data_IF_256020636153
#
_entry.id   IF_256020636153
#
_cell.length_a   1.000
_cell.length_b   1.000
_cell.length_c   1.000
_cell.angle_alpha   90.00
_cell.angle_beta   90.00
_cell.angle_gamma   90.00
#
_symmetry.space_group_name_H-M   'P 1'
#
loop_
_entity.id
_entity.type
_entity.pdbx_description
1 polymer ?
#
# COMPACT_ATOMS: atom_id res chain seq x y z
N UNK A 1 -18.50 67.27 -28.96
CA UNK A 1 -19.00 65.56 -28.21
C UNK A 1 -20.21 65.20 -28.69
N UNK A 2 -20.28 64.36 -29.57
CA UNK A 2 -21.57 64.52 -30.16
C UNK A 2 -22.66 63.52 -29.24
N UNK A 3 -23.93 64.34 -28.96
CA UNK A 3 -25.06 63.99 -27.76
C UNK A 3 -25.39 62.20 -28.07
N UNK A 4 -25.26 62.38 -29.17
CA UNK A 4 -25.79 60.78 -29.81
C UNK A 4 -25.22 59.85 -29.18
N UNK A 5 -23.33 59.77 -28.83
CA UNK A 5 -22.76 58.88 -28.18
C UNK A 5 -23.20 58.83 -26.43
N UNK A 6 -23.56 59.86 -25.97
CA UNK A 6 -23.85 59.93 -24.75
C UNK A 6 -25.56 59.33 -24.33
N UNK A 7 -26.06 59.40 -25.12
CA UNK A 7 -27.63 58.89 -25.15
C UNK A 7 -27.65 57.43 -25.82
N UNK A 8 -26.51 56.91 -26.60
CA UNK A 8 -26.26 55.39 -26.63
C UNK A 8 -25.46 55.16 -25.25
N UNK A 9 -24.53 55.50 -24.76
CA UNK A 9 -23.89 54.79 -23.89
C UNK A 9 -24.89 54.73 -22.11
N UNK A 10 -26.05 56.09 -22.10
CA UNK A 10 -26.81 55.73 -21.11
C UNK A 10 -28.04 54.57 -21.76
N UNK A 11 -28.69 54.17 -22.46
CA UNK A 11 -29.34 53.32 -23.34
C UNK A 11 -28.81 51.94 -22.81
N UNK A 12 -27.58 51.99 -23.18
CA UNK A 12 -26.57 50.71 -22.76
C UNK A 12 -26.58 50.00 -21.28
N UNK A 13 -25.79 51.18 -20.22
CA UNK A 13 -25.77 51.25 -19.23
C UNK A 13 -27.12 50.68 -18.72
N UNK A 14 -28.11 51.33 -18.62
CA UNK A 14 -29.77 51.00 -18.18
C UNK A 14 -30.24 49.22 -18.52
N UNK A 15 -29.99 48.90 -19.90
CA UNK A 15 -30.41 47.80 -20.51
C UNK A 15 -29.23 46.71 -19.97
N UNK A 16 -28.22 46.64 -19.63
CA UNK A 16 -26.92 46.09 -18.52
C UNK A 16 -27.73 45.88 -17.22
N UNK A 17 -27.91 46.87 -16.26
CA UNK A 17 -28.66 47.05 -15.71
C UNK A 17 -30.01 46.09 -14.86
N UNK A 18 -30.74 46.11 -15.69
CA UNK A 18 -32.23 45.72 -16.10
C UNK A 18 -31.89 44.21 -16.25
N UNK A 19 -30.77 43.84 -17.18
CA UNK A 19 -30.70 42.04 -17.30
C UNK A 19 -29.93 41.52 -15.96
N UNK A 20 -29.06 42.01 -15.29
CA UNK A 20 -28.82 41.64 -13.97
C UNK A 20 -29.73 41.74 -13.10
N UNK A 21 -30.88 42.66 -12.39
CA UNK A 21 -32.14 42.48 -11.68
C UNK A 21 -32.84 41.63 -11.58
N UNK A 22 -33.19 41.09 -13.20
CA UNK A 22 -34.10 40.11 -13.46
C UNK A 22 -33.12 38.47 -13.33
N UNK A 23 -31.88 38.34 -13.44
CA UNK A 23 -31.50 37.49 -13.43
C UNK A 23 -31.44 36.60 -11.72
N UNK A 24 -30.96 37.91 -10.97
CA UNK A 24 -31.37 37.57 -9.61
C UNK A 24 -32.20 36.92 -8.93
N UNK A 25 -33.39 37.96 -9.67
CA UNK A 25 -34.93 37.34 -9.07
C UNK A 25 -35.27 35.74 -9.62
N UNK A 26 -34.81 35.75 -10.69
CA UNK A 26 -35.01 33.97 -11.38
C UNK A 26 -34.33 33.05 -10.45
N UNK A 27 -32.82 32.96 -10.46
CA UNK A 27 -32.10 32.32 -9.25
C UNK A 27 -32.80 31.79 -7.86
N UNK A 28 -33.27 33.16 -7.05
CA UNK A 28 -34.15 33.13 -6.61
C UNK A 28 -35.36 32.33 -6.23
N UNK A 29 -35.95 31.86 -7.25
CA UNK A 29 -37.37 31.30 -6.94
C UNK A 29 -37.35 29.89 -7.54
N UNK A 30 -36.10 29.02 -7.39
CA UNK A 30 -36.61 27.78 -7.74
C UNK A 30 -36.70 26.87 -6.72
N UNK A 31 -37.90 26.20 -6.46
CA UNK A 31 -37.99 25.88 -5.07
C UNK A 31 -37.20 24.02 -4.98
N UNK A 32 -37.22 23.49 -4.02
CA UNK A 32 -36.32 22.04 -3.66
C UNK A 32 -37.05 20.80 -3.39
N UNK A 33 -36.05 20.04 -4.09
CA UNK A 33 -36.79 18.60 -3.25
C UNK A 33 -37.19 17.53 -3.60
N UNK A 34 -38.22 17.57 -4.48
CA UNK A 34 -38.83 16.57 -5.28
C UNK A 34 -38.72 15.32 -6.56
N UNK A 35 -38.19 16.23 -7.45
CA UNK A 35 -38.13 16.00 -8.49
C UNK A 35 -36.08 14.76 -8.96
N UNK A 36 -35.35 14.90 -7.69
CA UNK A 36 -33.95 14.32 -7.55
C UNK A 36 -34.42 12.87 -7.62
N UNK A 37 -35.30 11.81 -6.94
CA UNK A 37 -35.44 10.82 -7.13
C UNK A 37 -35.38 9.96 -8.11
N UNK A 38 -37.12 10.84 -9.35
CA UNK A 38 -37.08 9.87 -10.14
C UNK A 38 -36.57 9.95 -11.42
N UNK A 39 -35.35 10.99 -11.74
CA UNK A 39 -34.59 11.60 -12.33
C UNK A 39 -33.52 10.44 -12.51
N UNK A 40 -32.81 10.05 -11.19
CA UNK A 40 -31.71 8.78 -10.68
C UNK A 40 -32.16 7.72 -10.98
N UNK A 41 -33.53 7.08 -10.82
CA UNK A 41 -33.50 5.85 -11.17
C UNK A 41 -33.62 5.92 -12.84
N UNK A 42 -34.11 6.65 -13.38
CA UNK A 42 -34.38 6.98 -14.84
C UNK A 42 -32.90 7.21 -15.88
N UNK A 43 -31.88 8.00 -14.81
CA UNK A 43 -30.59 7.89 -15.62
C UNK A 43 -29.50 6.71 -15.27
N UNK A 44 -30.03 5.65 -13.72
CA UNK A 44 -29.95 4.27 -13.31
C UNK A 44 -30.32 3.49 -14.91
N UNK A 45 -31.46 3.71 -15.29
CA UNK A 45 -32.19 2.80 -16.14
C UNK A 45 -31.03 2.67 -17.38
N UNK A 46 -31.19 4.31 -18.31
CA UNK A 46 -30.53 4.27 -19.62
C UNK A 46 -29.36 3.64 -19.33
N UNK A 47 -28.58 4.21 -18.25
CA UNK A 47 -27.13 3.95 -17.52
C UNK A 47 -27.26 2.42 -18.21
N UNK A 48 -27.84 1.84 -17.26
CA UNK A 48 -27.49 0.05 -17.56
C UNK A 48 -27.94 -0.24 -19.03
N UNK A 49 -28.93 0.03 -19.86
CA UNK A 49 -29.20 -0.18 -21.12
C UNK A 49 -27.65 0.64 -22.08
N UNK A 50 -26.74 0.94 -21.09
CA UNK A 50 -25.84 1.33 -22.37
C UNK A 50 -24.39 0.71 -22.35
N UNK A 51 -24.26 -0.08 -20.97
CA UNK A 51 -23.56 -0.75 -20.81
C UNK A 51 -23.45 -2.49 -21.40
N UNK A 52 -24.50 -3.11 -21.75
CA UNK A 52 -25.23 -4.29 -21.66
C UNK A 52 -24.65 -5.02 -22.88
N UNK A 53 -23.39 -4.74 -24.25
CA UNK A 53 -22.92 -5.46 -24.81
C UNK A 53 -21.71 -5.12 -25.02
N UNK A 54 -21.34 -6.80 -25.32
CA UNK A 54 -19.46 -7.04 -25.03
C UNK A 54 -19.31 -7.42 -26.97
N UNK A 55 -17.98 -6.91 -27.11
CA UNK A 55 -17.63 -7.13 -28.30
C UNK A 55 -17.20 -6.21 -29.15
N UNK A 56 -16.07 -6.09 -29.83
CA UNK A 56 -15.47 -5.30 -30.78
C UNK A 56 -15.91 -5.35 -32.23
N UNK A 57 -16.91 -4.56 -32.82
CA UNK A 57 -17.50 -4.38 -34.03
C UNK A 57 -16.42 -4.83 -35.29
N UNK A 58 -16.32 -5.52 -36.40
CA UNK A 58 -15.99 -5.96 -36.92
C UNK A 58 -15.76 -4.78 -38.61
N UNK A 59 -15.81 -3.91 -38.05
CA UNK A 59 -14.88 -2.78 -38.95
C UNK A 59 -13.96 -1.78 -38.48
N UNK A 60 -13.17 -2.06 -37.53
CA UNK A 60 -12.03 -1.56 -36.94
C UNK A 60 -11.12 -1.11 -37.87
N UNK A 61 -10.56 -1.89 -39.07
CA UNK A 61 -9.66 -1.71 -39.89
C UNK A 61 -10.15 -0.76 -41.42
N UNK A 62 -11.55 -0.36 -41.63
CA UNK A 62 -11.73 0.90 -42.11
C UNK A 62 -11.50 2.18 -42.28
N UNK A 63 -11.41 3.28 -43.14
CA UNK A 63 -11.04 4.34 -42.64
C UNK A 63 -12.18 5.30 -43.01
N UNK A 64 -13.16 5.01 -41.70
CA UNK A 64 -14.22 5.68 -41.62
C UNK A 64 -14.29 6.17 -40.21
N UNK A 65 -15.23 6.49 -39.66
CA UNK A 65 -16.42 7.08 -38.50
C UNK A 65 -16.17 6.51 -37.74
N UNK A 66 -15.68 5.46 -37.05
CA UNK A 66 -16.30 3.72 -36.02
C UNK A 66 -17.61 4.33 -35.60
N UNK A 67 -18.73 3.65 -36.27
CA UNK A 67 -19.88 3.63 -35.61
C UNK A 67 -19.98 3.34 -34.45
N UNK A 68 -19.08 2.86 -33.17
CA UNK A 68 -19.63 2.54 -31.75
C UNK A 68 -18.67 2.84 -30.72
N UNK A 69 -18.67 3.30 -29.33
CA UNK A 69 -17.63 4.08 -28.78
C UNK A 69 -16.89 2.87 -27.56
N UNK A 70 -16.46 2.01 -27.00
CA UNK A 70 -15.72 1.04 -26.64
C UNK A 70 -14.27 1.36 -26.47
N UNK A 71 -13.76 0.73 -25.29
CA UNK A 71 -12.26 0.28 -24.95
C UNK A 71 -12.27 -1.32 -25.31
N UNK A 72 -11.36 -1.64 -26.23
CA UNK A 72 -10.73 -2.58 -26.77
C UNK A 72 -10.66 -3.79 -26.05
N UNK A 73 -10.31 -3.82 -24.49
CA UNK A 73 -10.20 -4.46 -23.23
C UNK A 73 -11.24 -4.15 -22.03
N UNK A 74 -11.67 -5.30 -21.37
CA UNK A 74 -11.90 -4.80 -20.20
C UNK A 74 -10.90 -4.06 -19.17
N UNK A 75 -11.52 -3.11 -18.51
CA UNK A 75 -11.12 -2.42 -17.32
C UNK A 75 -11.42 -2.74 -16.01
N UNK A 76 -10.82 -3.02 -15.20
CA UNK A 76 -11.40 -3.32 -13.45
C UNK A 76 -11.08 -2.73 -12.82
N UNK A 77 -11.18 -1.99 -11.27
CA UNK A 77 -10.81 -1.48 -10.69
C UNK A 77 -11.64 -1.86 -9.08
N UNK A 78 -10.84 -2.51 -8.31
CA UNK A 78 -10.76 -2.74 -6.59
C UNK A 78 -10.61 -1.19 -4.86
N UNK A 79 -11.74 -0.81 -5.60
CA UNK A 79 -11.29 0.77 -4.18
C UNK A 79 -10.61 -0.17 -3.16
N UNK A 80 -9.76 0.52 -2.32
CA UNK A 80 -9.11 0.55 -1.04
C UNK A 80 -9.47 1.31 -0.15
N UNK A 81 -9.75 1.43 1.13
CA UNK A 81 -9.45 2.51 1.83
C UNK A 81 -8.65 1.90 3.01
N UNK A 82 -7.21 2.94 3.18
CA UNK A 82 -6.23 2.54 4.40
C UNK A 82 -6.74 3.70 5.27
N UNK A 83 -7.02 3.31 6.68
CA UNK A 83 -7.49 4.32 7.76
C UNK A 83 -6.46 3.97 8.93
N UNK A 84 -5.75 5.06 9.04
CA UNK A 84 -5.15 5.19 10.75
C UNK A 84 -6.04 5.94 11.83
N UNK A 85 -6.45 5.03 13.03
CA UNK A 85 -7.17 5.37 14.06
C UNK A 85 -6.55 5.82 15.30
N UNK A 86 -4.97 5.88 15.23
CA UNK A 86 -4.07 5.70 16.61
C UNK A 86 -3.52 6.97 16.42
N UNK A 87 -3.99 8.33 15.55
CA UNK A 87 -3.41 9.39 15.85
C UNK A 87 -2.29 10.01 15.29
N UNK A 88 -1.67 8.72 14.69
CA UNK A 88 0.24 8.72 14.30
C UNK A 88 0.28 9.25 13.16
N UNK A 89 0.80 9.56 12.48
CA UNK A 89 0.96 9.57 10.84
C UNK A 89 1.93 9.27 10.85
N UNK A 90 1.45 8.50 9.29
CA UNK A 90 2.70 7.04 8.70
C UNK A 90 2.90 7.48 7.55
N UNK A 91 4.81 7.38 7.74
CA UNK A 91 5.35 7.85 6.43
C UNK A 91 5.79 6.78 5.70
N UNK A 92 5.75 6.67 4.50
CA UNK A 92 6.09 5.59 3.81
C UNK A 92 6.04 3.99 4.66
N UNK A 93 4.83 3.74 4.53
CA UNK A 93 3.80 2.44 5.51
C UNK A 93 3.72 1.41 4.62
N UNK A 94 4.10 0.47 4.80
CA UNK A 94 4.14 -0.64 3.79
C UNK A 94 2.89 -1.47 4.60
N UNK A 95 1.90 -1.19 3.71
CA UNK A 95 0.47 -1.80 4.07
C UNK A 95 0.31 -3.51 2.63
N UNK A 96 -0.32 -4.68 3.64
CA UNK A 96 -0.94 -5.48 2.78
C UNK A 96 -2.26 -5.94 2.40
N UNK A 97 -2.44 -6.00 1.38
CA UNK A 97 -3.45 -5.99 0.70
C UNK A 97 -3.36 -7.55 -0.27
N UNK A 98 -4.57 -8.30 0.44
CA UNK A 98 -5.22 -9.60 -0.40
C UNK A 98 -5.97 -9.09 -1.25
N UNK A 99 -5.75 -9.61 -2.32
CA UNK A 99 -6.96 -8.89 -3.53
C UNK A 99 -7.24 -10.48 -4.30
N UNK A 100 -8.65 -10.70 -4.48
CA UNK A 100 -8.80 -12.01 -5.58
C UNK A 100 -9.62 -10.99 -6.41
N UNK A 101 -8.71 -11.33 -7.69
CA UNK A 101 -9.10 -10.66 -9.08
C UNK A 101 -9.66 -11.13 -10.12
N UNK A 102 -9.65 -12.39 -9.89
CA UNK A 102 -10.24 -13.12 -10.56
C UNK A 102 -10.65 -14.84 -10.34
N UNK A 103 -11.87 -14.94 -8.72
CA UNK A 103 -12.41 -16.29 -8.46
C UNK A 103 -13.18 -17.12 -9.34
N UNK A 104 -13.08 -17.00 -10.76
CA UNK A 104 -13.36 -17.83 -11.69
C UNK A 104 -12.53 -18.16 -13.07
N UNK A 105 -11.35 -17.29 -12.80
CA UNK A 105 -10.31 -17.88 -13.70
C UNK A 105 -11.11 -17.64 -15.43
N UNK A 106 -11.51 -16.33 -15.41
CA UNK A 106 -12.02 -15.93 -16.74
C UNK A 106 -10.74 -14.95 -17.64
N UNK A 107 -9.85 -14.59 -16.86
CA UNK A 107 -8.57 -14.27 -17.41
C UNK A 107 -8.91 -12.99 -17.74
N UNK A 108 -9.32 -12.31 -15.94
CA UNK A 108 -9.40 -10.92 -16.25
C UNK A 108 -7.91 -9.73 -15.70
N UNK A 109 -6.95 -10.47 -15.33
CA UNK A 109 -5.74 -9.33 -14.95
C UNK A 109 -4.71 -10.17 -15.17
N UNK A 110 -3.72 -9.18 -16.41
CA UNK A 110 -2.61 -9.27 -16.56
C UNK A 110 -1.49 -9.22 -15.38
N UNK A 111 -0.65 -9.28 -14.79
CA UNK A 111 0.12 -9.13 -13.73
C UNK A 111 0.58 -7.57 -14.32
N UNK A 112 1.15 -7.20 -15.60
CA UNK A 112 1.54 -6.24 -15.76
C UNK A 112 0.90 -4.84 -16.07
N UNK A 113 -0.53 -5.14 -16.02
CA UNK A 113 -1.86 -4.39 -16.19
C UNK A 113 -2.03 -3.40 -14.68
N UNK A 114 -1.62 -4.24 -13.42
CA UNK A 114 -2.04 -3.74 -12.41
C UNK A 114 -1.09 -2.04 -11.67
N UNK A 115 -2.31 -1.48 -11.74
CA UNK A 115 -1.77 -0.20 -10.93
C UNK A 115 -2.33 0.19 -9.95
N UNK A 116 -2.00 1.50 -9.09
CA UNK A 116 -2.36 1.60 -8.11
C UNK A 116 -2.28 3.43 -8.12
N UNK A 117 -3.63 3.87 -8.10
CA UNK A 117 -3.21 5.10 -7.68
C UNK A 117 -4.33 6.26 -6.47
N UNK A 118 -3.59 6.86 -6.03
CA UNK A 118 -4.72 7.77 -5.06
C UNK A 118 -5.91 8.71 -5.29
N UNK A 119 -6.64 9.24 -4.70
CA UNK A 119 -7.63 10.13 -5.28
C UNK A 119 -7.50 11.30 -6.22
N UNK A 120 -6.11 11.20 -6.07
CA UNK A 120 -5.61 12.37 -6.85
C UNK A 120 -4.79 12.30 -8.16
N UNK A 121 -4.99 10.71 -8.18
CA UNK A 121 -3.68 10.19 -9.75
C UNK A 121 -2.50 10.28 -9.37
N UNK A 122 -2.05 10.17 -8.17
CA UNK A 122 -0.62 9.93 -8.06
C UNK A 122 -0.56 8.34 -7.96
N UNK A 123 0.21 7.82 -8.63
CA UNK A 123 0.78 6.46 -8.86
C UNK A 123 1.50 5.96 -7.92
N UNK A 124 0.90 4.84 -6.86
CA UNK A 124 1.45 4.60 -5.66
C UNK A 124 2.25 3.22 -6.00
N UNK A 125 3.66 3.16 -5.75
CA UNK A 125 4.21 1.89 -6.07
C UNK A 125 3.90 0.71 -5.31
N UNK A 126 3.74 -0.62 -5.73
CA UNK A 126 3.67 -1.61 -5.07
C UNK A 126 4.48 -2.77 -5.54
N UNK A 127 4.10 -3.83 -4.79
CA UNK A 127 4.82 -5.01 -5.21
C UNK A 127 4.03 -6.52 -4.85
N UNK A 128 4.21 -7.14 -5.62
CA UNK A 128 3.60 -8.68 -5.50
C UNK A 128 4.16 -9.37 -4.41
N UNK A 129 3.26 -10.21 -3.46
CA UNK A 129 4.19 -10.55 -2.54
C UNK A 129 3.97 -12.24 -2.49
N UNK A 130 2.58 -12.52 -3.28
CA UNK A 130 1.67 -14.03 -3.39
C UNK A 130 1.18 -13.76 -4.36
N UNK A 131 1.82 -14.58 -5.46
CA UNK A 131 0.70 -14.63 -6.38
C UNK A 131 0.23 -15.98 -6.99
N UNK A 132 -1.71 -16.29 -6.97
CA UNK A 132 -1.72 -17.73 -7.38
C UNK A 132 -2.72 -17.36 -9.35
N UNK A 133 -2.16 -18.00 -9.68
CA UNK A 133 -2.38 -18.11 -10.90
C UNK A 133 -3.44 -18.74 -11.71
N UNK A 134 -4.35 -18.13 -12.40
CA UNK A 134 -5.27 -19.51 -13.11
C UNK A 134 -4.46 -20.51 -14.32
N UNK A 135 -5.57 -20.55 -15.42
CA UNK A 135 -4.82 -20.96 -16.59
C UNK A 135 -4.34 -19.91 -17.22
N UNK A 136 -3.05 -20.35 -18.77
CA UNK A 136 -2.75 -19.53 -19.29
C UNK A 136 -1.99 -17.95 -18.39
N UNK A 137 -1.30 -18.15 -17.17
CA UNK A 137 -0.36 -17.09 -16.72
C UNK A 137 -1.15 -15.98 -15.93
N UNK A 138 -2.99 -16.02 -16.22
CA UNK A 138 -3.36 -14.83 -15.35
C UNK A 138 -3.14 -14.78 -13.82
N UNK A 139 -3.36 -13.66 -12.93
CA UNK A 139 -3.89 -13.84 -11.67
C UNK A 139 -4.97 -13.83 -11.17
N UNK A 140 -5.13 -15.36 -10.26
CA UNK A 140 -6.54 -15.27 -9.68
C UNK A 140 -6.71 -14.38 -8.71
N UNK A 141 -5.79 -14.24 -7.71
CA UNK A 141 -5.89 -13.51 -6.25
C UNK A 141 -4.38 -13.24 -6.30
N UNK A 142 -3.95 -12.35 -5.32
CA UNK A 142 -2.31 -11.72 -4.65
C UNK A 142 -2.73 -10.89 -4.09
N UNK A 143 -1.53 -11.27 -3.11
CA UNK A 143 -1.02 -10.25 -1.78
C UNK A 143 -0.55 -8.93 -2.67
N UNK A 144 -0.94 -7.48 -2.34
CA UNK A 144 -0.04 -6.71 -2.53
C UNK A 144 0.37 -6.39 -1.82
N UNK A 145 1.53 -5.63 -2.14
CA UNK A 145 2.54 -4.56 -0.22
C UNK A 145 2.54 -3.40 -1.35
N UNK A 146 1.59 -2.55 -0.38
CA UNK A 146 1.87 -1.28 -0.93
C UNK A 146 2.47 -0.06 -0.02
N UNK A 147 3.40 0.83 -0.66
CA UNK A 147 4.19 1.58 0.39
C UNK A 147 2.97 3.67 0.42
N UNK A 148 2.49 3.72 1.48
CA UNK A 148 1.41 4.60 1.75
C UNK A 148 1.54 5.72 2.73
N UNK A 149 1.35 7.04 2.76
CA UNK A 149 1.39 7.90 3.43
C UNK A 149 -0.30 8.30 4.14
N UNK A 150 -0.43 8.05 5.26
CA UNK A 150 -1.85 8.26 5.97
C UNK A 150 -1.24 9.09 7.36
N UNK A 151 -1.94 10.47 7.01
CA UNK A 151 -2.08 11.01 8.26
C UNK A 151 -2.33 10.43 9.38
N UNK A 152 -2.89 10.45 10.83
CA UNK A 152 -3.54 10.09 12.19
C UNK A 152 -4.66 10.66 11.85
N UNK A 153 -5.47 9.49 12.81
CA UNK A 153 -6.60 9.96 12.24
C UNK A 153 -7.24 10.17 11.13
N UNK A 154 -6.68 9.76 9.75
CA UNK A 154 -7.35 9.76 8.95
C UNK A 154 -7.82 8.76 8.07
N UNK A 155 -8.30 8.86 6.56
CA UNK A 155 -8.46 7.95 5.91
C UNK A 155 -8.11 8.19 4.21
N UNK A 156 -7.09 7.34 3.79
CA UNK A 156 -6.94 7.51 2.29
C UNK A 156 -7.15 6.47 1.24
N UNK A 157 -7.98 6.83 0.59
CA UNK A 157 -8.68 6.20 -0.75
C UNK A 157 -7.74 5.85 -1.77
N UNK A 158 -7.93 4.37 -1.71
CA UNK A 158 -6.86 4.29 -3.49
C UNK A 158 -7.53 3.39 -4.37
N UNK A 159 -6.94 3.07 -5.18
CA UNK A 159 -7.87 2.54 -6.49
C UNK A 159 -6.43 1.36 -7.06
N UNK A 160 -7.23 0.53 -7.07
CA UNK A 160 -6.32 -0.56 -7.82
C UNK A 160 -6.86 -0.76 -9.31
N UNK A 161 -6.25 -0.62 -10.23
CA UNK A 161 -6.77 -0.62 -11.56
C UNK A 161 -6.02 -1.83 -12.16
N UNK A 162 -6.70 -2.99 -13.18
CA UNK A 162 -5.80 -3.39 -13.99
C UNK A 162 -7.05 -4.52 -14.98
N UNK A 163 -6.45 -4.94 -15.83
CA UNK A 163 -6.90 -5.33 -17.30
C UNK A 163 -6.28 -6.96 -17.41
N UNK A 164 -6.90 -7.37 -18.93
CA UNK A 164 -6.43 -8.88 -19.81
C UNK A 164 -5.31 -8.06 -20.76
N UNK A 165 -4.82 -7.16 -20.85
CA UNK A 165 -3.99 -6.61 -21.43
C UNK A 165 -2.47 -6.83 -21.43
N UNK A 166 -1.96 -8.15 -22.62
CA UNK A 166 -0.74 -8.53 -22.27
C UNK A 166 -0.14 -7.51 -23.07
N UNK A 167 -0.51 -6.85 -23.84
CA UNK A 167 0.87 -5.76 -24.26
C UNK A 167 0.67 -4.25 -23.62
N UNK A 168 0.65 -4.72 -22.28
CA UNK A 168 0.93 -3.50 -21.64
C UNK A 168 2.34 -3.75 -20.25
N UNK A 169 3.40 -3.05 -20.82
CA UNK A 169 4.32 -2.90 -20.31
C UNK A 169 4.53 -3.56 -18.57
N UNK A 170 5.38 -3.77 -18.06
CA UNK A 170 5.67 -4.07 -16.44
C UNK A 170 5.88 -2.91 -16.00
N UNK A 171 5.36 -2.07 -14.81
CA UNK A 171 5.65 -0.77 -14.26
C UNK A 171 6.98 -1.05 -13.65
N UNK A 172 8.08 0.34 -13.50
CA UNK A 172 9.06 -0.40 -13.08
C UNK A 172 9.24 0.44 -11.47
N UNK A 173 9.11 -0.39 -10.50
CA UNK A 173 9.01 0.36 -9.31
C UNK A 173 10.74 -0.02 -8.53
N UNK A 174 11.46 0.76 -8.98
CA UNK A 174 13.16 0.26 -8.91
C UNK A 174 13.37 0.79 -6.97
N UNK A 175 12.41 1.58 -6.23
CA UNK A 175 12.61 1.96 -5.30
C UNK A 175 11.80 1.78 -3.72
N UNK A 176 12.76 0.18 -2.99
CA UNK A 176 12.00 -0.49 -2.19
C UNK A 176 13.04 -0.87 -1.48
N UNK A 177 12.83 -0.39 -0.43
CA UNK A 177 13.88 -0.45 0.91
C UNK A 177 13.11 -1.89 1.76
N UNK A 178 12.32 -1.95 2.00
CA UNK A 178 11.71 -3.25 2.82
C UNK A 178 12.33 -4.66 1.56
N UNK A 179 13.07 -5.07 2.67
CA UNK A 179 13.43 -6.17 1.61
C UNK A 179 13.57 -7.36 2.07
N UNK A 180 12.78 -7.41 3.60
CA UNK A 180 12.11 -8.68 4.28
C UNK A 180 11.28 -8.24 5.07
N UNK A 181 9.80 -8.86 5.07
CA UNK A 181 9.03 -8.77 6.04
C UNK A 181 8.03 -10.52 6.47
N UNK A 182 8.31 -10.41 7.44
CA UNK A 182 7.86 -11.80 7.85
C UNK A 182 6.63 -11.72 8.95
N UNK A 183 5.44 -11.71 8.73
CA UNK A 183 4.24 -10.94 9.31
C UNK A 183 3.60 -12.29 10.46
N UNK A 184 4.18 -13.37 10.19
CA UNK A 184 3.50 -14.48 10.58
C UNK A 184 2.33 -14.90 11.21
N UNK A 185 1.56 -14.36 10.08
CA UNK A 185 0.01 -14.62 9.85
C UNK A 185 -0.15 -15.96 9.26
N UNK A 186 0.15 -16.58 9.20
CA UNK A 186 -0.03 -18.10 8.34
C UNK A 186 -0.67 -19.01 10.06
N UNK A 187 -0.19 -18.92 11.00
CA UNK A 187 -0.53 -19.38 11.78
C UNK A 187 -0.64 -21.17 12.18
N UNK A 188 -0.45 -21.76 10.57
CA UNK A 188 -0.05 -23.46 10.48
C UNK A 188 0.82 -23.34 9.78
N UNK A 189 1.22 -24.94 9.79
CA UNK A 189 2.42 -25.34 8.64
C UNK A 189 3.75 -24.55 9.35
N UNK A 190 4.77 -24.77 8.34
CA UNK A 190 6.67 -24.62 9.07
C UNK A 190 7.01 -23.63 8.16
N UNK A 191 6.36 -22.46 6.96
CA UNK A 191 6.26 -22.12 6.01
C UNK A 191 5.76 -20.22 6.87
N UNK A 192 7.52 -19.75 7.10
CA UNK A 192 6.74 -17.98 7.14
C UNK A 192 7.14 -16.81 5.83
N UNK A 193 5.88 -16.53 5.20
CA UNK A 193 5.89 -16.18 4.04
C UNK A 193 6.66 -14.85 4.13
N UNK A 194 7.38 -14.62 3.24
CA UNK A 194 7.91 -13.05 2.87
C UNK A 194 6.98 -12.14 1.93
N UNK A 195 6.77 -10.96 2.81
CA UNK A 195 5.40 -10.00 2.11
C UNK A 195 6.15 -9.15 1.36
N UNK A 196 7.39 -8.83 1.46
CA UNK A 196 8.78 -8.33 0.64
C UNK A 196 8.73 -7.77 -0.44
N UNK A 197 7.91 -8.85 -0.82
CA UNK A 197 8.36 -8.94 -2.59
C UNK A 197 9.46 -9.45 -2.89
N UNK A 198 10.33 -9.66 -2.04
CA UNK A 198 12.05 -10.25 -2.37
C UNK A 198 11.80 -11.88 -2.18
N UNK A 199 11.03 -12.51 -2.20
CA UNK A 199 11.08 -14.00 -1.71
C UNK A 199 11.99 -14.77 -0.85
N UNK A 200 12.30 -13.58 0.39
CA UNK A 200 12.73 -13.91 1.39
C UNK A 200 11.98 -14.96 2.48
N UNK A 201 11.64 -16.11 2.00
CA UNK A 201 10.88 -16.67 3.08
C UNK A 201 11.29 -17.56 3.56
N UNK A 202 10.74 -17.87 5.17
CA UNK A 202 11.60 -17.80 6.14
C UNK A 202 10.64 -19.36 6.24
N UNK A 203 11.69 -20.44 6.97
CA UNK A 203 10.96 -22.26 6.94
C UNK A 203 11.47 -21.71 8.48
N UNK A 204 10.11 -22.55 9.29
CA UNK A 204 9.96 -23.10 10.70
C UNK A 204 10.81 -24.44 10.68
N UNK A 205 11.99 -24.65 11.51
CA UNK A 205 12.31 -25.63 11.79
C UNK A 205 11.19 -26.39 13.05
N UNK A 206 12.04 -27.86 13.72
CA UNK A 206 11.03 -28.85 14.33
C UNK A 206 10.42 -27.68 16.12
N UNK A 207 9.21 -28.17 16.08
CA UNK A 207 8.49 -27.57 17.53
C UNK A 207 8.38 -26.42 17.54
N UNK A 208 8.87 -25.39 16.44
CA UNK A 208 8.44 -24.04 16.82
C UNK A 208 6.42 -23.89 16.52
N UNK A 209 6.14 -23.38 17.13
CA UNK A 209 4.66 -23.51 17.35
C UNK A 209 3.91 -22.04 16.86
N UNK A 210 2.72 -22.22 16.45
CA UNK A 210 1.94 -20.26 16.27
C UNK A 210 1.59 -20.34 17.16
N UNK A 211 1.24 -18.87 17.86
CA UNK A 211 0.17 -18.43 18.98
C UNK A 211 -0.38 -17.15 17.94
N UNK A 212 -1.22 -16.44 19.01
CA UNK A 212 -1.92 -15.44 19.29
C UNK A 212 -0.59 -13.85 19.47
N UNK A 213 -0.72 -13.20 17.66
CA UNK A 213 0.46 -12.08 18.18
C UNK A 213 0.23 -11.42 18.82
N UNK A 214 0.96 -10.15 18.45
CA UNK A 214 0.58 -8.82 18.81
C UNK A 214 -0.53 -8.26 17.70
N UNK A 215 -0.21 -8.83 16.33
CA UNK A 215 -1.78 -8.61 15.22
C UNK A 215 -1.75 -9.52 14.70
N UNK A 216 -2.68 -10.68 14.74
CA UNK A 216 -2.87 -11.65 13.84
C UNK A 216 -2.19 -12.69 14.89
N UNK A 217 -1.25 -13.45 14.28
CA UNK A 217 -0.74 -14.86 14.92
C UNK A 217 0.52 -14.51 14.65
N UNK A 218 1.34 -15.08 15.49
CA UNK A 218 2.87 -14.97 15.73
C UNK A 218 3.51 -16.15 15.74
N UNK A 219 4.71 -16.42 15.80
CA UNK A 219 5.93 -17.87 15.95
C UNK A 219 5.81 -17.71 17.59
N UNK A 220 5.68 -18.63 18.12
CA UNK A 220 6.41 -18.66 19.54
C UNK A 220 7.40 -20.01 19.81
N UNK A 221 8.26 -19.26 20.69
CA UNK A 221 9.72 -20.27 20.97
C UNK A 221 9.47 -20.82 22.30
N UNK A 222 9.64 -21.86 22.64
CA UNK A 222 9.95 -22.30 23.97
C UNK A 222 11.30 -22.60 24.82
N UNK A 223 12.46 -22.02 24.14
CA UNK A 223 13.62 -22.03 24.78
C UNK A 223 14.21 -23.31 23.95
N UNK A 224 13.76 -24.34 23.48
CA UNK A 224 14.65 -25.62 22.94
C UNK A 224 15.32 -24.90 21.73
N UNK A 225 16.03 -25.77 20.73
CA UNK A 225 16.65 -25.12 19.32
C UNK A 225 16.07 -25.22 18.51
N UNK A 226 14.93 -24.31 19.03
CA UNK A 226 13.84 -23.72 17.69
C UNK A 226 14.17 -22.34 16.99
N UNK A 227 13.79 -22.10 15.78
CA UNK A 227 14.04 -21.08 14.56
C UNK A 227 13.34 -21.35 13.67
N UNK A 228 13.04 -20.06 13.29
CA UNK A 228 13.05 -19.51 11.50
C UNK A 228 13.94 -19.10 11.19
N UNK A 229 14.42 -19.60 9.74
CA UNK A 229 15.67 -19.92 8.59
C UNK A 229 14.99 -19.37 7.47
N UNK A 230 15.72 -18.20 6.97
CA UNK A 230 15.96 -17.25 6.12
C UNK A 230 17.10 -17.53 5.14
N UNK A 231 16.98 -18.45 4.02
CA UNK A 231 17.94 -18.66 3.57
C UNK A 231 18.58 -17.71 2.37
N UNK A 232 17.78 -17.21 2.45
CA UNK A 232 18.59 -15.81 0.45
C UNK A 232 19.12 -14.94 1.38
N UNK A 233 20.29 -14.22 0.57
CA UNK A 233 21.29 -13.25 1.22
C UNK A 233 20.47 -12.59 1.31
N UNK A 234 20.79 -11.35 2.19
CA UNK A 234 20.62 -10.25 2.20
C UNK A 234 21.54 -9.33 1.78
N UNK A 235 21.67 -8.47 1.37
CA UNK A 235 22.93 -7.65 1.09
C UNK A 235 23.15 -6.37 1.69
N UNK A 236 23.26 -5.99 2.89
CA UNK A 236 22.96 -4.48 3.53
C UNK A 236 24.71 -3.55 3.89
N UNK A 237 24.63 -2.60 3.25
CA UNK A 237 25.62 -1.59 3.59
C UNK A 237 24.86 -0.53 4.61
N UNK A 238 23.49 -0.40 4.71
CA UNK A 238 23.10 0.26 5.66
C UNK A 238 21.47 -0.53 5.68
N UNK A 239 21.27 -0.47 6.85
CA UNK A 239 20.03 -1.03 7.28
C UNK A 239 18.89 -1.12 9.12
N UNK A 240 17.48 -0.94 8.74
CA UNK A 240 16.56 -1.27 9.60
C UNK A 240 16.42 -2.37 10.43
N UNK A 241 16.13 -3.30 11.22
CA UNK A 241 15.60 -4.30 11.48
C UNK A 241 14.10 -4.12 12.75
N UNK A 242 13.50 -4.10 12.57
CA UNK A 242 12.29 -4.52 13.45
C UNK A 242 11.71 -5.78 13.65
N UNK A 243 10.74 -5.55 14.73
CA UNK A 243 9.82 -6.78 15.08
C UNK A 243 9.36 -6.42 16.92
N UNK A 244 8.37 -6.82 17.00
CA UNK A 244 7.47 -7.29 18.11
C UNK A 244 8.36 -8.53 18.72
N UNK A 245 8.56 -8.54 19.90
CA UNK A 245 8.62 -9.30 20.98
C UNK A 245 7.86 -9.69 22.32
N UNK A 246 7.50 -10.62 22.69
CA UNK A 246 6.97 -11.09 23.92
C UNK A 246 7.79 -12.23 24.74
N UNK A 247 8.72 -11.71 25.20
CA UNK A 247 9.53 -13.08 25.97
C UNK A 247 8.77 -13.26 27.22
N UNK A 248 9.08 -14.66 27.21
CA UNK A 248 8.82 -15.53 28.47
C UNK A 248 9.47 -14.73 29.93
N UNK A 249 8.36 -15.45 30.81
CA UNK A 249 9.24 -15.37 32.49
C UNK A 249 10.25 -16.43 33.13
N UNK A 250 10.81 -17.23 32.10
CA UNK A 250 11.16 -18.37 32.14
C UNK A 250 12.02 -18.77 30.77
N UNK A 251 13.34 -18.50 31.46
CA UNK A 251 14.42 -18.03 30.21
C UNK A 251 15.97 -18.04 30.41
N UNK A 252 16.91 -17.93 29.49
CA UNK A 252 18.50 -18.34 29.79
C UNK A 252 18.68 -16.69 29.53
N UNK A 253 20.00 -16.44 30.21
CA UNK A 253 21.09 -15.25 29.82
C UNK A 253 20.63 -15.33 27.96
N UNK A 254 21.02 -13.91 27.70
CA UNK A 254 21.80 -13.75 26.27
C UNK A 254 20.61 -14.39 25.20
N UNK A 255 19.32 -14.97 25.19
CA UNK A 255 18.76 -15.31 24.11
C UNK A 255 18.82 -14.35 22.94
N UNK A 256 18.98 -15.32 21.79
CA UNK A 256 19.16 -15.13 20.23
C UNK A 256 17.82 -15.07 19.76
N UNK A 257 17.23 -13.73 19.53
CA UNK A 257 16.21 -13.17 18.75
C UNK A 257 16.24 -13.43 16.90
N UNK A 258 17.53 -12.94 16.81
CA UNK A 258 17.80 -12.96 15.34
C UNK A 258 19.45 -13.03 15.65
N UNK A 259 20.08 -13.91 14.28
CA UNK A 259 21.53 -14.65 14.56
C UNK A 259 21.69 -14.65 13.06
N UNK A 260 22.70 -14.14 12.78
CA UNK A 260 23.37 -13.91 10.91
C UNK A 260 25.06 -15.08 11.87
N UNK A 261 24.82 -16.50 10.51
CA UNK A 261 26.25 -16.91 11.14
C UNK A 261 26.83 -17.03 9.71
N UNK A 262 27.92 -16.35 9.80
CA UNK A 262 29.24 -17.32 9.15
C UNK A 262 30.46 -16.30 9.35
N UNK A 263 30.05 -14.79 8.95
CA UNK A 263 31.56 -14.25 9.20
C UNK A 263 31.45 -12.73 9.87
N UNK A 264 30.38 -11.97 10.29
CA UNK A 264 30.32 -11.08 10.74
C UNK A 264 29.74 -10.95 12.57
N UNK A 265 29.58 -12.14 13.27
CA UNK A 265 28.63 -12.53 14.40
C UNK A 265 28.16 -11.59 14.79
N UNK A 266 27.04 -11.42 14.29
CA UNK A 266 25.61 -10.35 14.01
C UNK A 266 24.64 -11.11 15.44
N UNK A 267 24.56 -10.51 15.99
CA UNK A 267 23.13 -11.04 17.08
C UNK A 267 22.62 -9.80 17.74
N UNK A 268 20.93 -10.06 17.53
CA UNK A 268 19.72 -9.66 18.32
C UNK A 268 19.80 -10.55 19.58
N UNK A 269 20.10 -10.05 20.75
CA UNK A 269 19.62 -11.16 22.31
C UNK A 269 18.74 -10.05 23.04
N UNK A 270 17.78 -10.91 23.36
CA UNK A 270 17.51 -10.33 24.59
C UNK A 270 17.80 -10.90 26.28
N UNK A 271 18.51 -10.21 27.16
CA UNK A 271 18.87 -10.64 28.41
C UNK A 271 17.56 -10.49 29.17
N UNK A 272 17.59 -12.24 29.67
CA UNK A 272 16.57 -12.06 30.73
C UNK A 272 16.86 -11.57 32.27
N UNK A 273 17.99 -11.44 32.64
CA UNK A 273 18.10 -11.26 34.00
C UNK A 273 17.91 -9.65 33.83
N UNK A 274 17.92 -8.88 33.01
CA UNK A 274 17.78 -7.11 32.91
C UNK A 274 16.65 -6.68 31.84
N UNK A 275 16.05 -8.26 31.39
CA UNK A 275 15.14 -7.58 30.61
C UNK A 275 15.44 -6.26 29.37
N UNK A 276 16.74 -6.49 28.70
CA UNK A 276 17.33 -5.62 27.80
C UNK A 276 17.35 -6.42 26.54
N UNK A 277 17.08 -5.50 25.77
CA UNK A 277 17.05 -5.89 24.12
C UNK A 277 18.61 -5.44 23.84
N UNK A 278 19.15 -6.02 23.16
CA UNK A 278 20.57 -6.12 23.06
C UNK A 278 21.15 -6.16 21.53
N UNK A 279 21.88 -5.90 21.05
CA UNK A 279 22.87 -5.98 20.20
C UNK A 279 24.30 -6.75 20.12
N UNK A 280 24.87 -7.03 19.30
CA UNK A 280 26.34 -7.49 19.28
C UNK A 280 26.56 -7.51 17.50
N UNK A 281 28.16 -6.95 17.20
CA UNK A 281 28.90 -7.15 16.21
C UNK A 281 30.40 -7.20 16.65
N UNK A 282 31.08 -8.46 15.51
CA UNK A 282 32.28 -8.46 15.68
C UNK A 282 32.72 -7.57 14.92
N UNK A 283 32.40 -6.91 13.89
CA UNK A 283 32.32 -6.34 12.42
C UNK A 283 32.35 -4.67 13.06
N UNK A 284 32.20 -3.96 13.88
CA UNK A 284 32.14 -2.55 14.22
C UNK A 284 33.66 -2.26 14.88
N UNK A 285 34.19 -1.18 14.88
CA UNK A 285 35.27 -0.44 14.76
C UNK A 285 34.73 0.54 16.02
N UNK A 286 35.42 0.58 17.70
CA UNK A 286 35.42 -0.95 17.96
C UNK A 286 34.37 -2.01 18.45
N UNK A 287 34.35 -3.68 18.01
CA UNK A 287 33.51 -4.61 18.37
C UNK A 287 32.79 -3.75 19.53
N UNK A 288 31.05 -5.05 19.71
CA UNK A 288 30.86 -3.91 20.92
C UNK A 288 29.31 -4.93 21.28
N UNK A 289 29.12 -5.36 22.40
CA UNK A 289 28.19 -5.18 23.06
C UNK A 289 27.17 -4.72 23.41
N UNK A 290 25.85 -4.02 22.88
CA UNK A 290 25.01 -2.70 23.15
C UNK A 290 23.62 -3.58 23.52
N UNK A 291 23.30 -2.71 25.04
CA UNK A 291 21.78 -2.87 25.26
C UNK A 291 21.16 -1.61 25.63
N UNK A 292 19.88 -1.82 25.46
CA UNK A 292 19.45 -0.66 25.61
C UNK A 292 18.81 -0.26 27.36
N UNK A 293 18.49 0.65 27.16
CA UNK A 293 18.02 1.21 29.00
C UNK A 293 17.17 0.72 29.62
N UNK A 294 15.68 1.34 28.69
CA UNK A 294 14.25 0.42 28.39
C UNK A 294 14.48 -1.03 28.17
N UNK A 295 13.46 -1.25 29.00
CA UNK A 295 13.44 -2.73 29.36
C UNK A 295 11.99 -3.15 28.42
N UNK A 296 12.39 -4.41 27.39
CA UNK A 296 11.45 -5.45 26.95
C UNK A 296 10.52 -5.99 27.97
N UNK A 297 9.62 -6.11 28.70
CA UNK A 297 8.85 -6.43 29.77
C UNK A 297 8.97 -7.66 29.49
N UNK A 298 8.66 -8.48 30.21
CA UNK A 298 8.20 -10.24 30.27
C UNK A 298 7.05 -10.37 30.22
N UNK A 299 6.60 -10.92 29.31
CA UNK A 299 5.17 -11.64 29.23
C UNK A 299 4.36 -10.40 28.69
N UNK A 300 4.53 -9.01 28.07
CA UNK A 300 4.31 -8.03 27.12
C UNK A 300 4.45 -8.12 25.68
N UNK A 301 4.09 -7.49 25.03
CA UNK A 301 4.45 -6.79 23.96
C UNK A 301 5.52 -5.41 24.08
N UNK A 302 6.80 -6.11 23.34
CA UNK A 302 7.50 -4.42 23.49
C UNK A 302 7.86 -4.58 21.32
N UNK A 303 7.72 -3.92 21.13
CA UNK A 303 8.68 -3.44 19.49
C UNK A 303 9.95 -3.28 20.15
N UNK A 304 10.91 -3.78 19.23
CA UNK A 304 12.25 -3.48 19.18
C UNK A 304 12.44 -3.26 17.71
N UNK A 305 13.87 -2.03 17.31
CA UNK A 305 13.87 -2.06 16.53
C UNK A 305 15.86 -1.42 16.96
N UNK A 306 16.66 -1.96 15.64
CA UNK A 306 17.76 -0.81 15.21
C UNK A 306 18.12 0.00 13.84
N UNK A 307 18.65 0.62 14.15
CA UNK A 307 19.14 1.24 12.66
C UNK A 307 20.67 1.82 12.72
N UNK A 308 21.03 0.87 11.68
CA UNK A 308 22.38 1.28 11.36
C UNK A 308 23.14 2.02 10.07
N UNK A 309 23.95 2.87 10.24
CA UNK A 309 24.09 3.83 9.15
C UNK A 309 25.60 3.91 8.49
N UNK A 310 26.17 3.12 9.13
CA UNK A 310 27.90 2.72 9.24
C UNK A 310 28.48 3.50 10.09
N UNK A 311 28.45 4.40 10.77
CA UNK A 311 28.64 5.25 11.55
C UNK A 311 28.21 5.32 13.04
N UNK A 312 27.04 4.73 13.16
CA UNK A 312 26.10 4.79 14.46
C UNK A 312 25.39 3.35 13.99
N UNK A 313 25.23 2.89 15.84
CA UNK A 313 23.89 2.00 15.72
C UNK A 313 23.30 2.50 16.80
N UNK A 314 21.72 2.71 16.07
CA UNK A 314 20.41 3.20 16.83
C UNK A 314 19.58 2.11 17.66
N UNK A 315 19.57 2.22 18.93
CA UNK A 315 18.37 1.22 19.57
C UNK A 315 17.49 1.80 19.79
N UNK A 316 16.36 1.06 19.38
CA UNK A 316 14.90 1.86 19.91
C UNK A 316 14.24 0.56 20.42
N UNK A 317 13.14 1.13 21.70
CA UNK A 317 11.92 -0.18 22.56
C UNK A 317 10.84 0.88 22.34
N UNK A 318 10.04 0.05 22.00
CA UNK A 318 8.20 1.04 22.12
C UNK A 318 8.58 2.30 21.18
N UNK A 319 9.23 1.91 20.26
CA UNK A 319 9.54 3.21 18.65
C UNK A 319 10.39 4.16 19.63
N UNK A 320 10.64 4.46 21.23
CA UNK A 320 11.25 5.56 20.87
C UNK A 320 13.02 5.16 21.14
N UNK A 321 13.73 6.00 20.82
CA UNK A 321 14.76 5.96 20.63
C UNK A 321 15.76 6.13 21.86
N UNK A 322 15.85 4.57 22.35
CA UNK A 322 16.54 4.81 23.85
C UNK A 322 18.21 5.06 23.79
N UNK A 323 19.02 4.63 22.82
CA UNK A 323 20.56 4.80 22.50
C UNK A 323 21.06 4.75 21.28
N UNK A 324 21.92 5.60 20.88
CA UNK A 324 22.86 6.13 19.80
C UNK A 324 24.34 5.46 19.92
N UNK A 325 24.65 4.49 19.44
CA UNK A 325 26.46 4.43 19.87
C UNK A 325 27.17 4.57 18.66
N UNK A 326 27.90 5.42 18.11
CA UNK A 326 28.89 5.65 17.67
C UNK A 326 29.93 4.38 17.88
N UNK A 327 30.23 3.97 16.81
CA UNK A 327 30.14 2.72 15.65
C UNK A 327 31.20 2.84 14.74
N UNK A 328 31.65 1.77 13.98
CA UNK A 328 32.52 2.57 12.38
C UNK A 328 32.04 0.61 11.64
N UNK A 329 31.86 0.81 10.39
CA UNK A 329 31.82 -0.29 9.76
C UNK A 329 30.78 0.48 8.13
N UNK A 330 31.96 -0.31 6.89
CA UNK A 330 31.54 0.65 6.08
C UNK A 330 31.73 -0.55 5.08
N UNK A 331 31.76 -1.67 5.08
CA UNK A 331 31.38 -3.18 4.60
C UNK A 331 29.90 -2.94 4.41
N UNK A 332 29.56 -4.29 3.56
CA UNK A 332 28.60 -4.88 3.44
C UNK A 332 28.01 -5.70 4.76
N UNK A 333 27.26 -5.62 5.83
CA UNK A 333 26.36 -7.08 5.84
C UNK A 333 26.62 -7.81 4.74
N UNK A 334 26.85 -9.00 4.70
CA UNK A 334 26.28 -9.52 3.93
C UNK A 334 25.48 -11.11 4.43
N UNK A 335 24.40 -11.06 4.96
CA UNK A 335 23.42 -12.26 5.23
C UNK A 335 23.69 -13.20 4.48
N UNK A 336 24.49 -13.67 4.07
CA UNK A 336 24.93 -14.03 2.56
C UNK A 336 24.42 -15.79 2.27
N UNK A 337 24.11 -15.77 3.24
CA UNK A 337 23.83 -17.59 4.05
C UNK A 337 22.57 -18.10 4.62
N UNK A 338 22.25 -17.16 5.35
CA UNK A 338 21.56 -17.64 6.62
C UNK A 338 21.15 -17.08 7.70
N UNK A 339 19.90 -16.27 7.82
CA UNK A 339 19.37 -15.96 9.12
C UNK A 339 18.74 -16.56 10.02
N UNK A 340 18.99 -16.17 10.87
CA UNK A 340 17.95 -17.17 11.79
C UNK A 340 17.37 -16.57 12.90
N UNK A 341 16.02 -16.01 13.05
CA UNK A 341 14.91 -15.67 14.04
C UNK A 341 14.89 -16.67 15.04
N UNK A 342 14.31 -16.52 16.53
CA UNK A 342 14.23 -16.81 17.94
C UNK A 342 15.49 -17.85 17.94
N UNK A 343 16.15 -17.85 17.87
CA UNK A 343 17.31 -19.23 17.60
C UNK A 343 19.02 -18.50 16.78
N UNK A 344 19.70 -19.50 17.03
CA UNK A 344 20.76 -19.77 16.55
C UNK A 344 21.19 -21.16 15.99
N UNK A 345 21.97 -21.81 15.09
CA UNK A 345 21.85 -22.81 14.80
C UNK A 345 23.42 -23.73 15.40
N UNK A 346 22.97 -24.52 16.57
CA UNK A 346 23.76 -25.25 18.13
C UNK A 346 23.21 -25.14 18.64
N UNK A 347 23.22 -26.66 19.32
CA UNK A 347 22.18 -26.85 20.65
C UNK A 347 22.56 -26.23 22.30
N UNK A 348 23.85 -25.64 21.93
CA UNK A 348 24.42 -24.65 23.10
C UNK A 348 23.69 -23.20 23.57
N UNK A 349 23.37 -23.14 22.32
CA UNK A 349 23.07 -21.29 22.40
C UNK A 349 21.81 -20.97 23.13
N UNK A 350 21.75 -19.88 23.77
CA UNK A 350 20.32 -19.65 24.16
C UNK A 350 19.17 -19.10 23.53
N UNK A 351 18.33 -20.48 23.22
CA UNK A 351 17.11 -19.96 22.35
C UNK A 351 16.45 -18.87 22.83
N UNK A 352 15.60 -18.13 21.74
CA UNK A 352 14.62 -17.37 22.22
C UNK A 352 13.55 -18.54 23.27
N UNK A 353 12.98 -17.76 24.43
CA UNK A 353 11.77 -18.34 24.82
C UNK A 353 10.74 -17.31 24.60
N UNK A 354 9.60 -17.03 23.80
CA UNK A 354 8.82 -16.10 24.09
C UNK A 354 8.05 -16.25 22.69
N UNK A 355 7.37 -14.93 22.22
CA UNK A 355 6.65 -15.05 20.87
C UNK A 355 7.29 -13.61 20.11
N UNK A 356 7.67 -14.10 18.89
CA UNK A 356 8.10 -12.88 17.89
C UNK A 356 7.27 -12.81 17.10
N UNK A 357 6.91 -11.57 16.35
CA UNK A 357 5.82 -11.00 15.75
C UNK A 357 6.35 -10.11 14.90
N UNK A 358 6.08 -10.17 13.11
CA UNK A 358 6.05 -8.72 12.37
C UNK A 358 7.64 -8.43 11.95
N UNK A 359 8.32 -9.63 12.00
CA UNK A 359 9.53 -9.32 12.02
C UNK A 359 10.02 -8.61 10.54
N UNK A 360 10.85 -7.32 10.34
CA UNK A 360 10.97 -6.23 9.15
C UNK A 360 12.08 -6.29 8.59
N UNK A 361 13.18 -5.87 7.73
CA UNK A 361 14.23 -5.61 7.14
C UNK A 361 13.93 -4.50 6.22
N UNK A 362 14.77 -3.58 6.47
CA UNK A 362 14.93 -2.51 5.53
C UNK A 362 16.65 -2.02 4.95
N UNK A 363 16.80 -2.33 3.99
CA UNK A 363 18.22 -2.04 3.32
C UNK A 363 18.58 -0.75 3.61
N UNK A 364 18.09 0.43 4.35
CA UNK A 364 18.48 1.53 5.00
C UNK A 364 18.45 2.16 6.18
N UNK A 365 19.11 2.72 6.96
CA UNK A 365 18.56 2.86 8.23
C UNK A 365 17.21 4.03 8.21
N UNK A 366 16.50 3.61 8.88
CA UNK A 366 15.34 4.73 8.99
C UNK A 366 15.53 5.93 10.06
N UNK A 367 14.73 6.94 9.65
CA UNK A 367 15.08 8.00 10.74
C UNK A 367 13.58 7.47 12.06
N UNK A 368 14.12 8.22 13.20
CA UNK A 368 13.26 8.37 14.21
C UNK A 368 11.74 8.11 13.77
N UNK A 369 11.15 9.50 13.31
CA UNK A 369 9.97 9.68 13.05
C UNK A 369 9.72 8.45 12.16
N UNK A 370 10.29 7.78 11.39
CA UNK A 370 10.14 6.42 10.26
C UNK A 370 9.66 5.55 11.61
N UNK A 371 10.62 5.39 12.52
CA UNK A 371 10.11 3.85 13.54
C UNK A 371 9.08 4.76 14.69
N UNK A 372 8.98 5.76 14.45
CA UNK A 372 7.70 6.13 15.84
C UNK A 372 6.53 5.19 14.88
N UNK A 373 6.42 5.64 13.30
CA UNK A 373 5.75 5.88 12.16
C UNK A 373 5.36 4.20 12.30
N UNK A 374 6.71 2.99 12.62
CA UNK A 374 6.38 1.49 12.29
C UNK A 374 6.02 0.82 13.57
N UNK A 375 6.01 1.74 15.01
CA UNK A 375 6.05 1.00 16.22
C UNK A 375 4.79 0.88 16.66
N UNK A 376 3.46 1.49 16.16
CA UNK A 376 2.12 1.73 16.50
C UNK A 376 1.10 0.83 15.54
N UNK A 377 0.26 0.44 16.01
CA UNK A 377 -0.66 -0.36 14.99
C UNK A 377 -0.63 -0.88 13.39
N UNK A 378 -0.69 -2.13 12.80
CA UNK A 378 -1.31 -2.27 11.58
C UNK A 378 -2.60 -1.27 11.46
N UNK A 379 -2.07 -0.48 10.11
CA UNK A 379 -3.39 0.38 9.26
C UNK A 379 -4.43 -0.53 9.35
N UNK A 380 -6.12 -0.16 9.51
CA UNK A 380 -6.64 -0.78 8.86
C UNK A 380 -7.03 -0.11 7.55
N UNK A 381 -7.49 -1.73 7.03
CA UNK A 381 -7.55 -1.90 5.71
C UNK A 381 -8.74 -2.32 5.58
N UNK A 382 -9.79 -1.31 4.80
CA UNK A 382 -10.90 -2.29 4.06
C UNK A 382 -11.17 -1.76 2.45
N UNK A 383 -10.89 -3.67 2.38
CA UNK A 383 -10.96 -3.69 0.80
C UNK A 383 -12.63 -3.36 0.23
N UNK A 384 -12.85 -3.02 -0.80
CA UNK A 384 -14.19 -2.44 -1.34
C UNK A 384 -14.59 -3.91 -2.73
N UNK A 385 -15.84 -4.40 -2.65
CA UNK A 385 -15.68 -5.09 -3.91
C UNK A 385 -15.50 -4.58 -5.37
N UNK A 386 -14.87 -5.71 -5.81
CA UNK A 386 -14.71 -4.96 -7.42
C UNK A 386 -15.97 -4.46 -8.36
N UNK A 387 -15.17 -3.71 -9.35
CA UNK A 387 -15.84 -2.58 -10.24
C UNK A 387 -15.53 -2.74 -11.45
N UNK A 388 -16.34 -3.09 -12.42
CA UNK A 388 -16.00 -3.26 -13.89
C UNK A 388 -15.88 -1.68 -14.25
N UNK A 389 -15.01 -1.21 -14.96
CA UNK A 389 -14.85 0.14 -15.76
C UNK A 389 -15.06 0.38 -16.79
N UNK A 390 -15.88 0.75 -17.76
CA UNK A 390 -16.18 1.18 -18.95
C UNK A 390 -15.50 2.72 -19.21
N UNK A 391 -14.28 2.61 -19.73
CA UNK A 391 -13.47 3.98 -20.25
C UNK A 391 -13.89 4.14 -21.46
N UNK A 392 -14.54 5.56 -21.02
CA UNK A 392 -14.50 6.57 -22.71
C UNK A 392 -13.53 6.95 -23.25
N UNK A 393 -13.16 6.28 -24.22
CA UNK A 393 -11.68 6.68 -25.15
C UNK A 393 -11.42 8.12 -25.14
N UNK A 394 -10.53 8.53 -25.35
CA UNK A 394 -10.43 10.36 -25.77
C UNK A 394 -10.56 10.30 -26.73
N UNK A 395 -10.84 9.54 -27.75
CA UNK A 395 -11.56 10.13 -28.97
C UNK A 395 -13.34 9.99 -28.54
N UNK A 396 -13.68 9.56 -27.84
CA UNK A 396 -15.36 9.18 -27.55
C UNK A 396 -15.42 10.53 -26.57
N UNK A 397 -14.16 11.17 -26.01
CA UNK A 397 -14.58 12.17 -24.80
C UNK A 397 -14.59 13.53 -25.80
N UNK A 398 -13.45 13.49 -26.79
CA UNK A 398 -13.04 14.48 -28.00
C UNK A 398 -14.48 14.85 -28.57
N UNK A 399 -15.16 12.89 -29.28
CA UNK A 399 -16.15 13.49 -30.22
C UNK A 399 -17.87 14.08 -28.92
N UNK A 400 -17.59 13.49 -27.80
CA UNK A 400 -18.79 14.21 -27.13
C UNK A 400 -18.33 15.65 -27.18
N UNK A 401 -17.72 16.54 -27.20
CA UNK A 401 -17.32 17.38 -27.17
C UNK A 401 -17.81 18.09 -28.41
N UNK A 402 -17.69 17.32 -29.48
CA UNK A 402 -17.96 18.02 -30.65
C UNK A 402 -19.32 17.72 -31.33
N UNK A 403 -20.15 17.24 -30.37
CA UNK A 403 -21.41 17.00 -30.87
C UNK A 403 -22.34 18.50 -30.78
N UNK A 404 -22.24 19.23 -31.88
CA UNK A 404 -23.42 20.21 -32.29
C UNK A 404 -24.61 20.02 -31.45
N UNK A 405 -24.33 21.20 -30.88
CA UNK A 405 -25.48 21.65 -29.93
C UNK A 405 -27.04 21.37 -30.71
N UNK A 406 -27.17 21.48 -31.56
CA UNK A 406 -28.28 21.45 -32.57
C UNK A 406 -28.35 19.75 -32.55
N UNK A 407 -27.56 19.00 -32.58
CA UNK A 407 -27.62 17.49 -32.88
C UNK A 407 -27.95 16.82 -31.44
N UNK A 408 -27.67 17.37 -30.27
CA UNK A 408 -27.88 16.66 -28.99
C UNK A 408 -29.23 17.18 -28.58
N UNK A 409 -29.60 18.55 -28.93
CA UNK A 409 -30.92 18.98 -28.88
C UNK A 409 -32.14 18.05 -29.40
N UNK A 410 -32.10 17.45 -30.51
CA UNK A 410 -32.88 16.52 -31.32
C UNK A 410 -32.93 15.24 -31.18
N UNK A 411 -31.85 14.95 -30.37
CA UNK A 411 -32.36 13.35 -29.81
C UNK A 411 -33.01 13.15 -28.33
N UNK A 412 -32.99 14.79 -27.87
CA UNK A 412 -33.30 15.03 -26.35
C UNK A 412 -34.72 15.67 -26.01
N UNK A 413 -34.98 16.18 -27.43
CA UNK A 413 -36.39 16.95 -27.46
C UNK A 413 -36.05 18.17 -27.04
N UNK A 414 -37.72 19.30 -27.74
CA UNK A 414 -37.20 20.48 -27.34
C UNK A 414 -37.37 21.47 -26.07
N UNK A 415 -37.61 20.26 -24.99
CA UNK A 415 -37.89 20.69 -23.67
C UNK A 415 -37.01 20.87 -22.39
N UNK A 416 -35.65 20.67 -23.08
CA UNK A 416 -34.24 20.15 -22.29
C UNK A 416 -33.35 21.37 -22.65
N UNK A 417 -32.99 22.31 -21.63
CA UNK A 417 -31.73 23.44 -21.55
C UNK A 417 -30.48 22.72 -21.23
N UNK A 418 -29.74 22.08 -21.59
CA UNK A 418 -28.29 21.87 -21.03
C UNK A 418 -27.48 22.73 -21.09
N UNK A 419 -26.19 23.24 -20.67
CA UNK A 419 -25.33 23.69 -19.76
C UNK A 419 -23.91 22.40 -19.96
N UNK A 420 -23.18 22.74 -21.14
CA UNK A 420 -21.92 21.86 -20.85
C UNK A 420 -20.64 22.48 -20.54
N UNK A 421 -20.31 22.46 -18.76
CA UNK A 421 -18.99 23.12 -19.14
C UNK A 421 -18.44 22.03 -19.06
N UNK A 422 -17.11 22.29 -20.26
CA UNK A 422 -16.15 21.43 -20.67
C UNK A 422 -14.92 22.26 -19.40
N UNK A 423 -14.77 21.56 -18.04
CA UNK A 423 -13.69 22.08 -17.51
C UNK A 423 -12.20 22.13 -18.37
N UNK A 424 -12.02 22.78 -18.93
CA UNK A 424 -10.75 22.82 -19.37
C UNK A 424 -9.49 22.71 -17.89
N UNK A 425 -8.82 21.83 -17.20
CA UNK A 425 -8.21 21.36 -16.47
C UNK A 425 -6.78 22.27 -16.85
N UNK A 426 -6.14 23.70 -15.79
CA UNK A 426 -4.91 23.37 -16.32
C UNK A 426 -4.10 22.94 -15.78
#
# INVERSE_FOLDING_TARGET
MNVDIVIAIGIFITMVSLLLYLTVQYVNRLPIISRVSEYREKAKRFFESLFESEGSPENWEKVELPSQIGLERKLYRIPLLVADNSGISRINEFVKVDLIFDDKCKNKTWNNTVRIFDDSFNEIPFKFAFQNYCNEGYISNATLTIKVNVSGNSKKKLFVYYSNDESVEEPNYTDWDLVLYLPFDEGTGNVAWDYSGYNNTGILNENVSWAYGKFGNAVNFDGSPNYVIVKNPLNLATFTLGFWIKPSKDGREGQAIMYNKLDDDFWLRYNYSSSLFCVYSSRWNPPGYHCTNEVAEDSKWSFCAISFNTTHVNLYVNGNLDKSIQVSYDGNYIFDSETYIGGAPGENEPFFNGTIDEVKVWNRALSNEEIVSKNFTQPLLKIFPEQSLELISPSKLDALRKIEYEKAKSILGENYEFRLEVNPVE
#
